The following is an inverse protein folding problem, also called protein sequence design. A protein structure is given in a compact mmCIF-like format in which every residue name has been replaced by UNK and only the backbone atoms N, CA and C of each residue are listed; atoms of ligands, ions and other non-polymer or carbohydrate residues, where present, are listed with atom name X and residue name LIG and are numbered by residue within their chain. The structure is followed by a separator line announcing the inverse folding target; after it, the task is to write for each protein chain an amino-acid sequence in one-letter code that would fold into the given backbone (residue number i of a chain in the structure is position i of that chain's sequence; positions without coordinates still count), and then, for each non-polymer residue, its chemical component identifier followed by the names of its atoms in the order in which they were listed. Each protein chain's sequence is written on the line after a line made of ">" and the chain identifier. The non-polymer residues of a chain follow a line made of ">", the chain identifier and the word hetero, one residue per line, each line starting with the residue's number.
data_IF_494726650544
#
_entry.id   IF_494726650544
#
_cell.length_a   1.000
_cell.length_b   1.000
_cell.length_c   1.000
_cell.angle_alpha   90.00
_cell.angle_beta   90.00
_cell.angle_gamma   90.00
#
_symmetry.space_group_name_H-M   'P 1'
#
loop_
_entity.id
_entity.type
_entity.pdbx_description
1 polymer ?
#
# COMPACT_ATOMS: atom_id res chain seq x y z
N UNK A 1 -5.90 -11.82 3.40
CA UNK A 1 -5.49 -9.94 2.65
C UNK A 1 -4.17 -9.72 2.16
N UNK A 2 -3.29 -11.10 2.09
CA UNK A 2 -1.83 -10.64 1.00
C UNK A 2 -2.30 -10.52 -0.69
N UNK A 3 -1.30 -10.24 -1.19
CA UNK A 3 -1.70 -10.37 -2.31
C UNK A 3 -1.92 -8.57 -3.22
N UNK A 4 -2.06 -8.58 -4.35
CA UNK A 4 -2.45 -7.46 -4.90
C UNK A 4 -4.40 -7.24 -4.70
N UNK A 5 -4.29 -5.63 -4.95
CA UNK A 5 -5.52 -4.70 -4.46
C UNK A 5 -5.37 -3.31 -5.24
N UNK A 6 -6.33 -3.52 -6.41
CA UNK A 6 -6.90 -2.80 -7.23
C UNK A 6 -7.59 -1.23 -6.48
N UNK A 7 -7.38 -0.28 -6.02
CA UNK A 7 -8.21 0.93 -5.26
C UNK A 7 -9.26 0.95 -6.40
N UNK A 8 -10.81 0.75 -5.97
CA UNK A 8 -11.76 1.13 -6.58
C UNK A 8 -12.08 2.64 -6.36
N UNK A 9 -11.82 3.05 -5.07
CA UNK A 9 -11.87 5.00 -4.87
C UNK A 9 -11.35 5.40 -3.32
N UNK A 10 -10.98 6.38 -3.48
CA UNK A 10 -9.91 7.19 -2.30
C UNK A 10 -10.64 8.72 -2.08
N UNK A 11 -10.76 9.06 -0.98
CA UNK A 11 -10.41 10.25 -0.38
C UNK A 11 -9.46 11.31 -1.53
N UNK A 12 -9.46 12.23 -1.42
CA UNK A 12 -8.52 12.58 -1.86
C UNK A 12 -7.29 13.60 -1.49
N UNK A 13 -5.85 12.85 -1.58
CA UNK A 13 -4.61 12.93 -0.94
C UNK A 13 -3.74 13.44 -1.78
N UNK A 14 -2.64 14.36 -1.11
CA UNK A 14 -1.56 15.06 -1.71
C UNK A 14 -0.78 13.89 -3.20
N UNK A 15 -0.21 13.02 -2.15
CA UNK A 15 0.68 12.28 -2.20
C UNK A 15 0.42 11.07 -3.58
N UNK A 16 -1.02 10.94 -3.80
CA UNK A 16 -1.45 9.99 -4.70
C UNK A 16 -2.08 10.77 -5.61
N UNK A 17 -1.89 11.24 -6.99
CA UNK A 17 -1.96 11.83 -8.03
C UNK A 17 -2.79 11.11 -9.01
N UNK A 18 -2.19 10.16 -8.96
CA UNK A 18 -2.05 9.33 -10.44
C UNK A 18 -3.47 8.11 -10.35
N UNK A 19 -3.42 7.89 -11.53
CA UNK A 19 -4.46 6.78 -11.73
C UNK A 19 -4.13 5.08 -12.01
N UNK A 20 -4.92 4.02 -12.00
CA UNK A 20 -4.78 2.52 -11.53
C UNK A 20 -3.66 2.40 -10.86
N UNK A 21 -4.36 3.11 -9.33
CA UNK A 21 -3.57 2.69 -8.45
C UNK A 21 -3.98 1.02 -7.54
N UNK A 22 -2.57 1.14 -7.14
CA UNK A 22 -2.90 -0.93 -6.61
C UNK A 22 -1.89 -0.73 -5.12
N UNK A 23 -2.61 -1.80 -4.23
CA UNK A 23 -1.08 -1.75 -3.39
C UNK A 23 -1.13 -3.39 -3.64
N UNK A 24 0.03 -3.75 -3.21
CA UNK A 24 0.72 -5.63 -3.16
C UNK A 24 0.82 -5.33 -1.54
N UNK A 25 0.47 -6.28 -0.85
CA UNK A 25 0.94 -7.10 0.63
C UNK A 25 1.19 -8.44 0.65
N UNK A 26 2.70 -8.35 0.53
CA UNK A 26 3.47 -9.60 1.11
C UNK A 26 3.60 -10.08 2.59
N UNK A 27 3.66 -11.21 3.33
CA UNK A 27 4.22 -11.61 4.13
C UNK A 27 5.98 -11.40 4.12
N UNK A 28 6.15 -10.96 5.29
CA UNK A 28 7.72 -10.74 5.59
C UNK A 28 8.39 -10.97 6.85
N UNK A 29 9.18 -11.59 6.81
CA UNK A 29 10.37 -12.27 8.51
C UNK A 29 9.70 -10.61 9.26
N UNK A 30 8.76 -10.94 10.34
CA UNK A 30 8.10 -10.15 11.71
C UNK A 30 7.84 -8.71 10.76
N UNK A 31 6.96 -8.95 10.11
CA UNK A 31 5.90 -8.06 9.37
C UNK A 31 5.35 -8.37 7.91
N UNK A 32 4.86 -7.16 7.17
CA UNK A 32 4.43 -7.13 5.66
C UNK A 32 5.06 -6.04 4.97
N UNK A 33 5.32 -6.66 3.92
CA UNK A 33 5.94 -5.41 2.57
C UNK A 33 4.56 -4.79 1.70
N UNK A 34 4.82 -3.54 1.98
CA UNK A 34 3.35 -2.79 0.99
C UNK A 34 4.67 -2.33 0.18
N UNK A 35 3.55 -2.27 -1.16
CA UNK A 35 3.83 -1.38 -2.46
C UNK A 35 2.54 -1.28 -3.11
N UNK A 36 3.18 0.86 -2.97
CA UNK A 36 1.75 1.38 -3.74
C UNK A 36 2.47 0.97 -5.08
N UNK A 37 1.08 1.49 -6.14
CA UNK A 37 2.20 1.75 -7.23
C UNK A 37 1.16 2.87 -8.01
N UNK A 38 0.95 3.54 -8.94
CA UNK A 38 0.07 4.42 -9.49
C UNK A 38 0.74 5.01 -11.10
N UNK A 39 -0.14 5.18 -11.60
CA UNK A 39 0.11 5.83 -13.39
C UNK A 39 0.36 7.36 -12.94
N UNK A 40 1.32 8.07 -13.29
CA UNK A 40 1.61 9.60 -13.46
C UNK A 40 2.10 9.84 -14.63
N UNK A 41 1.80 10.51 -15.44
CA UNK A 41 1.93 11.21 -16.57
C UNK A 41 2.30 9.99 -17.36
N UNK A 42 2.11 9.15 -17.81
CA UNK A 42 1.81 7.39 -18.37
C UNK A 42 3.55 6.65 -17.74
N UNK A 43 3.46 7.52 -16.60
CA UNK A 43 4.75 6.55 -16.12
C UNK A 43 4.65 5.65 -14.93
N UNK A 44 4.79 4.90 -14.64
CA UNK A 44 4.88 3.93 -13.35
C UNK A 44 5.32 4.67 -12.15
N UNK A 45 4.77 5.20 -11.07
CA UNK A 45 5.16 5.53 -9.73
C UNK A 45 4.93 4.61 -9.06
N UNK A 46 6.22 4.45 -7.80
CA UNK A 46 6.46 3.10 -7.11
C UNK A 46 7.03 3.45 -5.74
N UNK A 47 6.16 3.23 -4.53
CA UNK A 47 6.45 3.58 -3.27
C UNK A 47 6.61 1.87 -2.63
N UNK A 48 7.14 1.85 -1.67
CA UNK A 48 7.55 0.91 -0.49
C UNK A 48 7.69 1.14 0.96
N UNK A 49 7.31 0.45 1.40
CA UNK A 49 7.27 0.55 2.96
C UNK A 49 7.20 -0.83 3.73
N UNK A 50 7.08 -0.70 4.98
CA UNK A 50 6.97 -2.20 6.07
C UNK A 50 5.50 -1.73 6.86
N UNK A 51 4.82 -2.79 7.33
CA UNK A 51 3.44 -2.63 7.87
C UNK A 51 3.71 -3.76 9.20
N UNK A 52 3.75 -3.18 10.41
CA UNK A 52 3.37 -4.28 11.71
C UNK A 52 1.89 -4.14 12.14
N UNK A 53 1.50 -5.86 12.45
CA UNK A 53 -0.03 -5.58 12.62
C UNK A 53 -0.02 -5.67 14.08
N UNK A 54 -1.41 -5.19 14.99
CA UNK A 54 -1.54 -4.83 16.04
C UNK A 54 -1.64 -6.23 16.48
N UNK A 55 -1.08 -6.40 17.92
CA UNK A 55 -1.39 -8.24 18.18
C UNK A 55 -2.92 -7.68 19.30
N UNK A 56 -3.50 -6.93 19.16
CA UNK A 56 -4.95 -7.15 19.61
C UNK A 56 -6.00 -7.79 19.07
N UNK A 57 -5.86 -8.40 17.82
CA UNK A 57 -6.90 -9.26 17.34
C UNK A 57 -7.48 -8.72 15.83
N UNK A 58 -7.40 -7.15 16.13
CA UNK A 58 -8.29 -6.56 15.57
C UNK A 58 -7.30 -6.13 13.84
N UNK A 59 -8.18 -5.75 12.82
CA UNK A 59 -7.12 -5.41 11.74
C UNK A 59 -6.73 -4.03 11.29
N UNK A 60 -6.02 -3.90 12.11
CA UNK A 60 -5.28 -2.70 12.27
C UNK A 60 -3.97 -3.10 12.17
N UNK A 61 -2.95 -2.38 10.83
CA UNK A 61 -1.89 -2.13 10.62
C UNK A 61 -1.01 -0.66 10.40
N UNK A 62 -0.22 -0.87 11.16
CA UNK A 62 0.87 0.24 11.67
C UNK A 62 1.71 0.73 9.72
N UNK A 63 1.83 1.53 9.10
CA UNK A 63 2.36 1.51 7.83
C UNK A 63 3.55 2.26 7.87
N UNK A 64 4.65 2.15 7.57
CA UNK A 64 5.94 3.45 7.14
C UNK A 64 6.49 3.17 6.29
N UNK A 65 6.40 4.06 5.41
CA UNK A 65 6.81 4.27 3.71
C UNK A 65 8.62 4.76 3.83
N UNK A 66 9.07 4.70 2.59
CA UNK A 66 10.61 5.40 2.56
C UNK A 66 10.75 5.44 1.11
#
# INVERSE_FOLDING_TARGET
>A
YTGEWIEVSRYPQPTQTGQCNRAKYEPVNGGISVTNRQVVNQRLATISGQAVASTDGFGRLEVTFS
#
